data_IF_055029513836
#
_entry.id   IF_055029513836
#
_cell.length_a   1.000
_cell.length_b   1.000
_cell.length_c   1.000
_cell.angle_alpha   90.00
_cell.angle_beta   90.00
_cell.angle_gamma   90.00
#
_symmetry.space_group_name_H-M   'P 1'
#
loop_
_entity.id
_entity.type
_entity.pdbx_description
1 polymer ?
#
# COMPACT_ATOMS: atom_id res chain seq x y z
N UNK A 1 10.60 -12.21 -10.50
CA UNK A 1 10.57 -10.25 -10.65
C UNK A 1 9.63 -9.82 -9.44
N UNK A 2 9.93 -8.84 -9.04
CA UNK A 2 8.88 -7.89 -8.10
C UNK A 2 8.05 -7.00 -8.63
N UNK A 3 6.94 -7.03 -7.88
CA UNK A 3 5.39 -6.24 -8.39
C UNK A 3 5.85 -5.08 -9.22
N UNK A 4 6.65 -4.19 -8.11
CA UNK A 4 6.93 -2.90 -9.45
C UNK A 4 7.63 -2.95 -10.67
N UNK A 5 8.26 -4.38 -10.79
CA UNK A 5 8.55 -4.68 -11.93
C UNK A 5 7.71 -5.39 -12.87
N UNK A 6 6.48 -5.94 -12.42
CA UNK A 6 5.50 -6.38 -13.26
C UNK A 6 4.55 -5.32 -13.27
N UNK A 7 4.86 -4.10 -12.58
CA UNK A 7 3.69 -3.12 -13.35
C UNK A 7 4.61 -1.88 -14.13
N UNK A 8 5.54 -1.75 -13.97
CA UNK A 8 6.60 -1.34 -15.33
C UNK A 8 6.64 -1.69 -16.41
N UNK A 9 6.66 -3.03 -16.06
CA UNK A 9 6.22 -4.33 -17.84
C UNK A 9 4.82 -4.10 -18.56
N UNK A 10 3.83 -3.84 -17.64
CA UNK A 10 2.62 -3.52 -18.09
C UNK A 10 2.35 -2.20 -18.74
N UNK A 11 2.97 -1.22 -17.85
CA UNK A 11 3.02 0.23 -18.42
C UNK A 11 3.74 0.57 -20.36
N UNK A 12 4.81 -0.50 -19.99
CA UNK A 12 5.09 -0.14 -20.98
C UNK A 12 5.15 -1.07 -22.16
N UNK A 13 3.63 -1.45 -22.38
CA UNK A 13 2.65 -2.05 -23.03
C UNK A 13 1.99 -1.48 -24.22
N UNK A 14 1.65 -0.13 -23.23
CA UNK A 14 0.31 0.95 -23.64
C UNK A 14 0.75 1.44 -24.95
N UNK A 15 0.07 1.61 -26.09
CA UNK A 15 0.36 1.72 -27.50
C UNK A 15 -0.67 3.08 -27.49
N UNK A 16 -0.42 4.65 -27.62
CA UNK A 16 -0.54 5.90 -27.10
C UNK A 16 -0.46 6.22 -29.07
N UNK A 17 -1.74 6.35 -30.06
CA UNK A 17 -1.23 6.35 -31.32
C UNK A 17 -1.11 8.14 -31.47
N UNK A 18 -1.74 8.85 -30.08
CA UNK A 18 -1.55 10.44 -30.08
C UNK A 18 0.14 11.15 -29.82
N UNK A 19 0.74 11.63 -30.65
CA UNK A 19 2.07 11.99 -30.07
C UNK A 19 2.20 13.18 -29.23
N UNK A 20 1.14 14.06 -29.07
CA UNK A 20 0.86 14.64 -28.10
C UNK A 20 1.24 13.80 -26.73
N UNK A 21 0.17 12.77 -26.53
CA UNK A 21 0.47 12.10 -25.29
C UNK A 21 1.27 11.12 -25.09
N UNK A 22 2.08 10.62 -26.09
CA UNK A 22 3.54 10.06 -26.28
C UNK A 22 4.65 11.14 -25.71
N UNK A 23 4.81 12.58 -25.93
CA UNK A 23 5.44 13.72 -25.72
C UNK A 23 5.02 13.72 -24.19
N UNK A 24 3.79 13.70 -24.01
CA UNK A 24 3.71 13.70 -22.20
C UNK A 24 4.16 12.36 -21.39
N UNK A 25 4.29 11.48 -21.79
CA UNK A 25 4.60 10.14 -20.81
C UNK A 25 6.91 10.29 -21.25
N UNK A 26 6.78 10.67 -22.84
CA UNK A 26 8.34 11.42 -22.42
C UNK A 26 8.71 12.38 -21.37
N UNK A 27 7.94 13.20 -21.50
CA UNK A 27 8.06 14.58 -20.38
C UNK A 27 8.57 13.81 -19.05
N UNK A 28 7.27 12.72 -18.35
CA UNK A 28 7.30 12.71 -17.24
C UNK A 28 8.75 11.85 -17.23
N UNK A 29 9.15 10.99 -18.30
CA UNK A 29 9.89 9.78 -18.08
C UNK A 29 11.68 10.58 -18.22
N UNK A 30 11.51 11.79 -18.34
CA UNK A 30 12.88 13.11 -18.93
C UNK A 30 12.96 13.27 -17.64
N UNK A 31 11.46 13.89 -16.79
CA UNK A 31 12.06 15.27 -16.30
C UNK A 31 12.25 14.24 -15.27
N UNK A 32 11.91 12.97 -14.47
CA UNK A 32 12.47 12.52 -12.88
C UNK A 32 13.62 11.18 -13.32
N UNK A 33 13.70 10.94 -14.55
CA UNK A 33 15.03 9.76 -14.71
C UNK A 33 16.34 10.28 -15.50
N UNK A 34 15.82 11.70 -15.90
CA UNK A 34 16.68 12.01 -16.92
C UNK A 34 18.67 12.91 -16.23
N UNK A 35 19.34 12.89 -16.91
CA UNK A 35 20.69 13.65 -16.63
C UNK A 35 20.99 14.80 -17.68
N UNK A 36 21.70 15.45 -17.65
CA UNK A 36 22.65 16.03 -18.59
C UNK A 36 23.95 16.48 -18.44
N UNK A 37 24.87 16.18 -18.86
CA UNK A 37 26.01 15.90 -18.76
C UNK A 37 27.06 16.41 -20.08
N UNK A 38 27.68 17.43 -19.94
CA UNK A 38 29.27 17.26 -21.02
C UNK A 38 30.11 16.26 -20.75
N UNK A 39 30.43 15.57 -22.01
CA UNK A 39 31.47 14.51 -21.68
C UNK A 39 32.20 14.96 -23.05
N UNK A 40 33.31 14.78 -22.81
CA UNK A 40 34.66 15.42 -24.06
C UNK A 40 34.14 16.90 -25.09
N UNK A 41 33.05 17.25 -24.79
CA UNK A 41 33.04 18.14 -25.65
C UNK A 41 31.58 18.12 -25.97
N UNK A 42 30.93 16.81 -25.82
CA UNK A 42 29.57 16.33 -26.38
C UNK A 42 28.71 16.59 -25.07
N UNK A 43 27.60 17.72 -25.39
CA UNK A 43 26.02 17.11 -24.83
C UNK A 43 25.83 15.95 -25.01
N UNK A 44 25.38 15.09 -23.80
CA UNK A 44 25.04 14.09 -23.56
C UNK A 44 23.11 14.17 -22.30
N UNK A 45 22.07 13.96 -22.98
CA UNK A 45 21.16 13.87 -21.98
C UNK A 45 20.99 12.39 -21.94
N UNK A 46 20.84 11.59 -21.06
CA UNK A 46 20.85 10.46 -20.91
C UNK A 46 19.61 9.64 -19.36
N UNK A 47 19.03 8.80 -19.94
CA UNK A 47 18.35 8.11 -18.46
C UNK A 47 18.37 7.04 -18.43
N UNK A 48 18.61 6.69 -16.96
CA UNK A 48 19.16 5.31 -16.62
C UNK A 48 18.31 4.60 -16.14
N UNK A 49 18.05 3.11 -16.41
CA UNK A 49 17.18 2.45 -15.60
C UNK A 49 17.66 1.06 -15.46
N UNK A 50 17.50 0.10 -14.93
CA UNK A 50 17.52 -1.84 -14.75
C UNK A 50 16.56 -2.24 -15.41
N UNK A 51 15.66 -1.48 -15.86
CA UNK A 51 14.21 -2.42 -16.88
C UNK A 51 14.27 -2.06 -18.08
N UNK A 52 15.18 -3.73 -19.08
CA UNK A 52 15.55 -3.23 -20.83
C UNK A 52 13.98 -2.87 -20.72
N UNK A 53 12.92 -2.94 -20.28
CA UNK A 53 11.67 -2.83 -21.01
C UNK A 53 11.28 -1.05 -21.37
N UNK A 54 11.64 -0.81 -20.28
CA UNK A 54 11.83 0.89 -19.58
C UNK A 54 12.45 1.69 -20.95
N UNK A 55 13.60 1.06 -20.92
CA UNK A 55 14.86 1.77 -21.93
C UNK A 55 14.44 1.50 -23.19
N UNK A 56 13.64 -0.05 -23.58
CA UNK A 56 13.09 0.22 -24.82
C UNK A 56 12.09 1.71 -25.11
N UNK A 57 10.94 0.89 -24.18
CA UNK A 57 9.59 2.57 -24.31
C UNK A 57 10.84 3.37 -24.31
N UNK A 58 11.43 4.65 -23.94
CA UNK A 58 12.18 5.08 -23.60
C UNK A 58 12.87 5.90 -25.54
N UNK A 59 13.18 4.79 -25.32
CA UNK A 59 13.81 5.14 -27.10
C UNK A 59 12.64 5.02 -28.41
N UNK A 60 11.86 4.54 -28.01
CA UNK A 60 10.91 4.51 -29.05
C UNK A 60 9.81 5.45 -28.92
N UNK A 61 10.13 5.85 -27.64
CA UNK A 61 8.86 7.61 -27.53
C UNK A 61 10.00 8.79 -27.72
N UNK A 62 11.27 8.75 -27.85
CA UNK A 62 12.24 9.70 -28.01
C UNK A 62 11.68 9.49 -30.01
N UNK A 63 12.04 8.19 -30.82
CA UNK A 63 11.81 8.07 -31.70
C UNK A 63 10.34 8.68 -32.62
N UNK A 64 9.39 7.77 -31.76
CA UNK A 64 8.05 8.25 -32.22
C UNK A 64 7.19 9.78 -32.42
N UNK A 65 7.75 10.07 -30.86
CA UNK A 65 7.05 11.39 -30.73
C UNK A 65 7.92 12.64 -30.90
N UNK A 66 9.51 12.52 -31.28
CA UNK A 66 10.38 13.72 -31.18
C UNK A 66 10.91 13.22 -32.61
N UNK A 67 11.33 12.29 -33.16
CA UNK A 67 12.22 12.18 -34.18
C UNK A 67 13.00 11.99 -34.04
N UNK A 68 13.86 12.05 -33.29
CA UNK A 68 15.23 11.84 -32.94
C UNK A 68 16.18 10.42 -33.20
N UNK A 69 17.45 10.59 -33.08
CA UNK A 69 18.09 9.21 -32.90
C UNK A 69 18.34 9.13 -31.23
N UNK A 70 18.00 7.81 -30.95
CA UNK A 70 19.09 7.94 -29.43
C UNK A 70 19.47 6.53 -29.65
N UNK A 71 20.71 6.24 -28.72
CA UNK A 71 21.74 5.07 -28.09
C UNK A 71 21.10 4.26 -26.91
N UNK A 72 20.78 2.98 -26.93
CA UNK A 72 20.69 2.13 -25.58
C UNK A 72 22.32 1.83 -25.66
N UNK A 73 22.55 1.86 -24.31
CA UNK A 73 24.18 1.94 -23.63
C UNK A 73 24.17 1.07 -22.89
N UNK A 74 24.23 -0.22 -22.76
CA UNK A 74 24.32 -1.33 -21.74
C UNK A 74 25.43 -1.08 -20.67
N UNK A 75 25.51 -0.99 -19.56
CA UNK A 75 26.52 -0.90 -18.21
C UNK A 75 26.25 -2.22 -17.60
N UNK A 76 27.18 -2.90 -17.20
CA UNK A 76 27.32 -3.95 -15.97
C UNK A 76 28.18 -3.14 -15.15
N UNK A 77 27.51 -3.03 -13.80
CA UNK A 77 28.61 -3.12 -12.44
C UNK A 77 28.80 -4.45 -12.45
N UNK A 78 30.03 -4.48 -11.62
CA UNK A 78 30.98 -5.61 -11.43
C UNK A 78 30.51 -6.65 -10.23
N UNK A 79 28.79 -6.30 -10.31
CA UNK A 79 27.66 -8.15 -9.85
C UNK A 79 26.90 -7.88 -10.93
N UNK A 80 25.75 -8.62 -10.81
CA UNK A 80 25.51 -9.43 -11.83
C UNK A 80 23.75 -7.73 -12.16
N UNK A 81 24.11 -6.83 -12.09
CA UNK A 81 22.73 -5.63 -12.41
C UNK A 81 23.30 -5.42 -13.33
N UNK A 82 22.69 -5.69 -14.87
CA UNK A 82 22.81 -4.86 -15.59
C UNK A 82 22.22 -3.03 -15.78
N UNK A 83 22.87 -2.09 -16.38
CA UNK A 83 21.60 -0.71 -16.41
C UNK A 83 21.94 -0.47 -17.60
N UNK A 84 20.63 -0.10 -18.08
CA UNK A 84 20.52 0.46 -19.51
C UNK A 84 20.84 2.07 -19.05
N UNK A 85 20.88 2.64 -20.53
CA UNK A 85 21.04 3.88 -20.95
C UNK A 85 21.05 4.42 -22.16
N UNK A 86 19.75 5.05 -22.07
CA UNK A 86 19.13 5.66 -23.34
C UNK A 86 19.45 7.20 -23.76
N UNK A 87 20.16 7.80 -24.21
CA UNK A 87 21.04 8.74 -24.84
C UNK A 87 20.64 9.11 -26.03
N UNK A 88 20.49 10.59 -25.32
CA UNK A 88 20.40 11.92 -26.78
C UNK A 88 21.49 12.50 -27.08
N UNK A 89 22.65 12.72 -28.42
CA UNK A 89 23.35 13.61 -27.86
C UNK A 89 23.41 14.86 -28.99
N UNK A 90 23.58 16.19 -28.33
CA UNK A 90 24.26 17.35 -29.15
C UNK A 90 22.86 17.27 -29.98
N UNK A 91 22.72 18.15 -30.78
CA UNK A 91 21.44 18.50 -31.80
C UNK A 91 20.15 18.02 -31.63
N UNK A 92 20.15 16.21 -31.27
CA UNK A 92 18.94 15.36 -30.54
C UNK A 92 18.57 15.87 -29.32
N UNK A 93 19.62 15.84 -28.43
CA UNK A 93 19.17 16.51 -27.44
C UNK A 93 19.00 17.57 -26.82
N UNK A 94 18.84 18.63 -27.44
CA UNK A 94 18.67 20.12 -27.68
C UNK A 94 17.42 20.56 -28.17
N UNK A 95 17.10 19.32 -29.55
CA UNK A 95 15.92 18.98 -30.05
C UNK A 95 14.64 18.42 -29.01
N UNK A 96 15.23 17.22 -28.19
CA UNK A 96 14.66 16.98 -27.06
C UNK A 96 13.55 17.71 -26.40
N UNK A 97 15.00 18.57 -25.70
CA UNK A 97 14.58 19.69 -24.74
C UNK A 97 13.81 20.54 -25.25
N UNK A 98 13.65 20.68 -26.10
CA UNK A 98 12.09 22.03 -26.43
C UNK A 98 10.82 21.28 -26.73
N UNK A 99 10.98 20.25 -27.58
CA UNK A 99 10.55 19.58 -27.91
C UNK A 99 9.62 19.19 -26.00
N UNK A 100 10.12 18.92 -25.25
CA UNK A 100 9.66 18.95 -23.97
C UNK A 100 9.25 19.83 -23.38
N UNK A 101 9.82 21.27 -23.97
CA UNK A 101 9.24 22.51 -23.05
C UNK A 101 10.01 22.14 -21.87
N UNK A 102 11.10 22.05 -22.23
CA UNK A 102 12.41 21.76 -20.79
C UNK A 102 13.45 23.26 -20.50
N UNK A 103 13.50 23.90 -22.07
CA UNK A 103 13.97 24.30 -22.74
C UNK A 103 12.92 25.50 -23.77
N UNK A 104 13.43 26.95 -24.36
CA UNK A 104 12.45 27.61 -25.48
C UNK A 104 13.55 27.42 -26.66
N UNK A 105 15.08 28.09 -26.70
CA UNK A 105 15.94 27.84 -27.48
C UNK A 105 16.74 27.29 -27.11
N UNK A 106 17.40 26.87 -27.85
CA UNK A 106 19.38 26.15 -27.61
C UNK A 106 19.73 26.76 -27.08
N UNK A 107 20.39 28.15 -26.47
CA UNK A 107 20.90 28.98 -26.25
C UNK A 107 20.52 28.75 -24.62
N UNK A 108 19.89 28.43 -24.29
CA UNK A 108 18.96 28.26 -22.87
C UNK A 108 19.72 27.41 -22.07
N UNK A 109 20.65 26.16 -23.23
CA UNK A 109 21.15 25.01 -22.50
C UNK A 109 21.99 25.61 -21.97
N UNK A 110 22.77 26.19 -22.01
CA UNK A 110 24.13 26.95 -21.24
C UNK A 110 23.54 27.56 -19.93
N UNK A 111 22.52 27.73 -19.76
CA UNK A 111 21.69 28.33 -18.43
C UNK A 111 21.28 27.23 -17.73
N UNK A 112 20.89 26.11 -18.32
CA UNK A 112 20.23 24.60 -17.50
C UNK A 112 20.69 24.29 -16.31
N UNK A 113 19.97 24.27 -15.24
CA UNK A 113 20.33 24.09 -13.96
C UNK A 113 19.73 22.58 -13.67
N UNK A 114 18.13 22.53 -13.88
CA UNK A 114 17.02 21.63 -13.15
C UNK A 114 16.21 21.67 -14.42
N UNK A 115 15.52 20.16 -14.27
CA UNK A 115 14.00 20.05 -14.96
C UNK A 115 13.20 20.19 -14.60
N UNK A 116 12.11 21.09 -15.15
CA UNK A 116 10.88 21.96 -14.36
C UNK A 116 10.17 21.65 -15.90
N UNK A 117 8.63 21.28 -15.00
CA UNK A 117 7.48 20.75 -15.97
C UNK A 117 6.89 21.85 -16.52
N UNK A 118 6.55 22.53 -17.46
CA UNK A 118 5.38 23.20 -17.91
C UNK A 118 3.98 22.72 -17.78
N UNK A 119 3.22 23.13 -16.86
CA UNK A 119 1.86 22.36 -16.42
C UNK A 119 1.18 22.47 -17.62
N UNK A 120 1.22 23.97 -18.45
CA UNK A 120 0.16 24.20 -19.66
C UNK A 120 0.80 23.24 -20.78
N UNK A 121 1.64 22.14 -20.90
CA UNK A 121 1.50 21.42 -22.12
C UNK A 121 0.82 20.00 -21.48
N UNK A 122 -0.01 20.00 -20.20
CA UNK A 122 -0.48 18.97 -19.50
C UNK A 122 -1.58 19.32 -19.23
N UNK A 123 -3.01 20.43 -20.58
CA UNK A 123 -3.77 20.82 -20.27
C UNK A 123 -5.15 20.07 -20.12
N UNK A 124 -4.87 18.71 -20.48
CA UNK A 124 -6.16 17.35 -20.85
C UNK A 124 -5.31 16.50 -20.08
N UNK A 125 -6.64 16.18 -19.17
CA UNK A 125 -6.68 14.47 -18.51
C UNK A 125 -5.59 13.25 -19.30
N UNK A 126 -5.83 13.11 -20.17
CA UNK A 126 -5.09 11.87 -20.98
C UNK A 126 -3.76 12.37 -21.17
N UNK A 127 -3.15 13.63 -21.37
CA UNK A 127 -1.86 14.07 -20.81
C UNK A 127 -1.14 13.84 -19.88
N UNK A 128 -2.03 14.39 -19.11
CA UNK A 128 -1.67 14.22 -17.39
C UNK A 128 -1.83 12.50 -16.93
N UNK A 129 -2.18 11.81 -17.26
CA UNK A 129 -2.10 10.19 -16.98
C UNK A 129 -0.46 9.94 -17.44
N UNK A 130 -0.69 9.99 -18.87
CA UNK A 130 0.53 9.97 -19.71
C UNK A 130 1.72 10.22 -18.75
N UNK A 131 2.06 11.98 -18.56
CA UNK A 131 3.26 12.13 -17.58
C UNK A 131 3.34 11.53 -16.70
N UNK A 132 2.21 10.93 -15.66
CA UNK A 132 1.97 10.24 -14.29
C UNK A 132 2.61 8.54 -15.00
N UNK A 133 2.48 8.26 -15.42
CA UNK A 133 2.71 6.87 -16.42
C UNK A 133 4.69 7.10 -16.89
N UNK A 134 4.59 7.81 -17.47
CA UNK A 134 6.21 8.20 -17.70
C UNK A 134 7.37 8.62 -16.17
N UNK A 135 6.07 9.51 -14.95
CA UNK A 135 6.99 9.85 -13.70
C UNK A 135 7.42 8.16 -13.62
N UNK A 136 6.55 7.24 -13.31
CA UNK A 136 5.99 6.28 -12.63
C UNK A 136 7.48 4.98 -13.18
N UNK A 137 7.45 5.33 -14.44
CA UNK A 137 8.72 4.23 -15.05
C UNK A 137 9.60 4.53 -14.87
N UNK A 138 10.15 5.89 -14.80
CA UNK A 138 11.60 6.49 -14.24
C UNK A 138 12.29 6.41 -12.65
N UNK A 139 11.17 7.27 -11.68
CA UNK A 139 11.28 7.17 -10.24
C UNK A 139 10.19 6.91 -9.03
N UNK A 140 9.23 5.92 -9.77
CA UNK A 140 8.03 5.21 -9.00
C UNK A 140 8.00 4.17 -8.75
N UNK A 141 7.77 3.46 -7.61
CA UNK A 141 8.05 2.43 -7.16
C UNK A 141 6.30 2.15 -6.67
N UNK A 142 6.37 0.49 -6.73
CA UNK A 142 5.34 -0.43 -5.76
C UNK A 142 5.24 -1.36 -5.06
N UNK A 143 5.17 -1.71 -3.41
CA UNK A 143 5.23 -2.75 -3.23
C UNK A 143 4.30 -3.99 -3.45
N UNK A 144 5.01 -5.09 -2.85
CA UNK A 144 4.01 -6.14 -3.28
C UNK A 144 2.53 -6.15 -2.27
N UNK A 145 1.37 -5.68 -3.03
CA UNK A 145 0.41 -5.84 -1.89
C UNK A 145 -0.03 -6.70 -0.78
N UNK A 146 0.59 -8.43 -1.16
CA UNK A 146 0.51 -8.88 0.35
C UNK A 146 1.49 -8.91 1.69
N UNK A 147 2.48 -7.67 1.18
CA UNK A 147 3.46 -7.15 2.65
C UNK A 147 2.50 -6.04 2.97
N UNK A 148 2.47 -4.96 1.90
CA UNK A 148 2.44 -3.67 2.27
C UNK A 148 1.54 -2.65 1.48
N UNK A 149 0.82 -2.34 1.63
CA UNK A 149 0.29 -0.76 0.92
C UNK A 149 1.19 0.22 0.81
N UNK A 150 1.86 0.13 -0.31
CA UNK A 150 3.32 1.34 -0.64
C UNK A 150 3.62 1.77 -2.13
N UNK A 151 3.18 2.83 -2.56
CA UNK A 151 3.87 3.19 -3.65
C UNK A 151 4.60 4.97 -3.30
N UNK A 152 5.43 5.25 -4.09
CA UNK A 152 6.45 6.37 -4.00
C UNK A 152 6.75 6.64 -4.88
N UNK A 153 6.98 7.73 -5.44
CA UNK A 153 7.50 8.79 -6.18
C UNK A 153 8.98 9.09 -5.77
N UNK A 154 10.38 8.81 -6.14
CA UNK A 154 11.78 9.47 -5.49
C UNK A 154 11.75 10.72 -6.51
N UNK A 155 11.47 11.82 -6.34
CA UNK A 155 11.58 13.08 -6.78
C UNK A 155 13.64 13.95 -6.72
N UNK A 156 13.75 13.65 -7.90
CA UNK A 156 14.98 14.27 -7.67
C UNK A 156 15.49 15.82 -7.44
N UNK A 157 14.35 16.37 -7.44
CA UNK A 157 15.13 18.34 -7.07
C UNK A 157 13.39 18.52 -6.66
N UNK A 158 12.97 19.65 -5.95
CA UNK A 158 11.87 20.47 -5.10
C UNK A 158 10.89 21.02 -6.02
N UNK A 159 11.62 21.37 -7.77
CA UNK A 159 10.95 22.20 -8.51
C UNK A 159 10.23 20.81 -8.69
N UNK A 160 11.06 19.49 -9.02
CA UNK A 160 9.81 18.10 -9.74
C UNK A 160 9.14 17.88 -8.80
N UNK A 161 9.09 18.19 -7.17
CA UNK A 161 8.29 17.87 -6.49
C UNK A 161 6.76 18.24 -6.81
N UNK A 162 6.69 19.53 -6.38
CA UNK A 162 5.98 20.70 -6.59
C UNK A 162 5.16 20.58 -8.23
N UNK A 163 5.85 20.03 -9.09
CA UNK A 163 5.07 19.78 -10.71
C UNK A 163 4.74 18.56 -10.64
N UNK A 164 4.62 17.38 -9.56
CA UNK A 164 4.70 16.02 -9.58
C UNK A 164 3.15 16.17 -8.59
N UNK A 165 3.35 16.68 -7.65
CA UNK A 165 2.14 17.03 -6.60
C UNK A 165 1.07 18.07 -7.20
N UNK A 166 1.16 19.57 -8.03
CA UNK A 166 0.16 19.22 -8.71
C UNK A 166 -0.39 18.87 -9.68
N UNK A 167 -0.01 17.75 -10.60
CA UNK A 167 -0.38 17.18 -11.40
C UNK A 167 -1.86 15.93 -10.96
N UNK A 168 -0.73 15.17 -9.93
CA UNK A 168 -1.48 14.23 -9.59
C UNK A 168 -2.73 15.22 -8.22
N UNK A 169 -2.60 16.44 -7.61
CA UNK A 169 -4.20 16.78 -7.48
C UNK A 169 -4.74 17.17 -8.15
N UNK A 170 -4.14 17.25 -9.57
CA UNK A 170 -5.39 17.84 -10.41
C UNK A 170 -6.44 16.91 -11.43
N UNK A 171 -5.83 15.51 -10.76
CA UNK A 171 -6.03 13.78 -11.20
C UNK A 171 -6.89 13.66 -9.64
N UNK A 172 -7.29 14.99 -8.69
CA UNK A 172 -7.88 14.56 -7.79
C UNK A 172 -7.50 13.14 -6.58
N UNK A 173 -5.95 12.80 -6.85
CA UNK A 173 -4.90 12.39 -6.18
C UNK A 173 -4.44 12.64 -4.49
N UNK A 174 -4.52 11.59 -3.81
CA UNK A 174 -4.28 12.78 -2.35
C UNK A 174 -2.65 12.19 -1.65
N UNK A 175 -1.85 12.75 -2.71
CA UNK A 175 -0.06 12.39 -2.55
C UNK A 175 -0.01 13.04 -0.95
N UNK A 176 0.87 12.45 -0.28
CA UNK A 176 1.45 12.11 1.26
C UNK A 176 3.39 13.21 0.68
N UNK A 177 3.88 13.42 1.44
CA UNK A 177 5.81 13.98 0.90
C UNK A 177 5.91 13.67 1.96
N UNK A 178 7.30 13.13 2.30
CA UNK A 178 8.34 12.91 3.08
C UNK A 178 9.98 13.09 2.69
N UNK A 179 10.52 13.17 3.26
CA UNK A 179 11.97 13.77 2.83
C UNK A 179 12.56 12.64 3.84
N UNK A 180 13.61 11.76 2.57
CA UNK A 180 14.35 10.41 3.55
C UNK A 180 16.22 10.81 2.73
N UNK A 181 16.58 11.07 3.58
CA UNK A 181 18.68 10.97 3.44
C UNK A 181 18.11 12.06 2.03
N UNK A 182 17.87 13.97 2.04
CA UNK A 182 17.92 14.43 1.42
C UNK A 182 17.55 14.40 -0.63
N UNK A 183 16.44 13.21 -0.21
CA UNK A 183 15.61 12.97 -0.94
C UNK A 183 13.69 13.45 -1.29
N UNK A 184 13.30 14.20 -2.15
CA UNK A 184 11.76 13.90 -1.60
C UNK A 184 11.12 12.78 -2.04
N UNK A 185 10.43 12.37 -1.61
CA UNK A 185 9.46 11.35 -2.06
C UNK A 185 7.75 11.26 -1.41
N UNK A 186 6.84 11.15 -2.76
CA UNK A 186 5.89 11.44 -2.72
C UNK A 186 5.52 9.97 -2.94
N UNK A 187 4.26 10.00 -1.85
CA UNK A 187 4.25 8.46 -1.62
C UNK A 187 2.46 8.54 -1.37
N UNK A 188 1.85 7.46 -0.98
CA UNK A 188 0.33 6.56 -0.83
C UNK A 188 0.58 5.38 -0.33
N UNK A 189 -0.39 5.22 0.93
CA UNK A 189 -0.35 4.45 1.86
C UNK A 189 -2.01 3.92 2.04
N UNK A 190 -2.67 4.51 1.20
CA UNK A 190 -4.19 3.77 0.88
C UNK A 190 -4.49 2.83 -0.32
N UNK A 191 -5.15 1.25 0.18
CA UNK A 191 -5.12 0.65 -0.92
C UNK A 191 -5.90 1.66 -1.85
N UNK A 192 -7.21 2.26 -1.53
CA UNK A 192 -7.71 3.15 -2.20
C UNK A 192 -7.12 3.92 -3.66
N UNK A 193 -5.86 4.70 -2.95
CA UNK A 193 -4.95 5.60 -3.80
C UNK A 193 -4.33 5.15 -4.73
N UNK A 194 -3.95 3.76 -4.01
CA UNK A 194 -2.58 3.08 -5.07
C UNK A 194 -3.71 2.59 -6.07
N UNK A 195 -4.86 1.90 -5.95
CA UNK A 195 -6.08 1.67 -7.13
C UNK A 195 -6.20 2.90 -7.89
N UNK A 196 -6.29 3.61 -7.48
CA UNK A 196 -6.93 4.99 -8.63
C UNK A 196 -5.56 5.33 -8.89
N UNK A 197 -4.38 5.22 -8.86
CA UNK A 197 -3.11 5.63 -9.55
C UNK A 197 -3.16 4.76 -10.51
N UNK A 198 -3.13 3.28 -10.04
CA UNK A 198 -2.97 2.30 -11.15
C UNK A 198 -3.78 2.32 -12.59
N UNK A 199 -4.92 2.29 -12.04
CA UNK A 199 -5.86 2.46 -12.72
C UNK A 199 -5.90 4.24 -14.38
N UNK A 200 -5.58 4.92 -13.49
CA UNK A 200 -4.99 6.45 -14.16
C UNK A 200 -3.75 5.91 -15.34
N UNK A 201 -2.92 5.31 -14.47
CA UNK A 201 -1.66 5.16 -15.79
C UNK A 201 -1.94 3.90 -16.56
N UNK A 202 -3.34 3.68 -16.24
CA UNK A 202 -3.71 2.35 -17.05
C UNK A 202 -3.12 0.86 -16.83
N UNK A 203 -2.24 0.51 -15.43
CA UNK A 203 -2.10 -1.26 -15.15
C UNK A 203 -3.21 -2.09 -14.69
N UNK A 204 -4.16 -2.19 -15.68
CA UNK A 204 -5.27 -2.55 -15.70
C UNK A 204 -4.87 -4.42 -15.19
N UNK A 205 -4.21 -4.86 -15.15
CA UNK A 205 -3.98 -6.44 -15.20
C UNK A 205 -3.25 -6.28 -13.63
N UNK A 206 -2.33 -5.51 -13.72
CA UNK A 206 -1.41 -4.91 -11.82
C UNK A 206 -2.81 -5.34 -11.25
N UNK A 207 -3.90 -3.55 -11.27
CA UNK A 207 -4.75 -3.61 -10.22
C UNK A 207 -5.73 -4.95 -10.01
N UNK A 208 -5.85 -5.62 -11.33
CA UNK A 208 -6.53 -6.74 -10.64
C UNK A 208 -6.21 -7.77 -9.86
N UNK A 209 -4.85 -8.18 -10.10
CA UNK A 209 -4.03 -8.47 -8.92
C UNK A 209 -4.01 -7.86 -7.55
N UNK A 210 -4.08 -6.57 -7.50
CA UNK A 210 -3.92 -5.63 -6.75
C UNK A 210 -5.10 -6.13 -5.75
N UNK A 211 -6.31 -5.86 -6.16
CA UNK A 211 -7.42 -6.42 -5.26
C UNK A 211 -7.78 -7.49 -5.27
N UNK A 212 -6.97 -8.52 -5.60
CA UNK A 212 -7.42 -9.91 -5.65
C UNK A 212 -6.74 -10.37 -3.75
N UNK A 213 -5.57 -9.63 -3.98
CA UNK A 213 -4.66 -9.69 -2.67
C UNK A 213 -5.67 -8.85 -1.39
N UNK A 214 -5.98 -7.67 -1.63
CA UNK A 214 -7.01 -7.49 -1.01
C UNK A 214 -8.13 -7.66 -0.21
N UNK A 215 -8.97 -8.50 -1.41
CA UNK A 215 -9.95 -9.03 -0.96
C UNK A 215 -9.47 -10.55 0.12
N UNK A 216 -8.51 -10.85 -0.58
CA UNK A 216 -8.01 -12.12 0.69
C UNK A 216 -7.48 -11.85 2.20
N UNK A 217 -6.88 -10.68 1.84
CA UNK A 217 -6.40 -9.92 3.42
C UNK A 217 -8.28 -9.69 3.59
N UNK A 218 -8.72 -9.19 3.47
CA UNK A 218 -9.83 -9.05 4.16
C UNK A 218 -10.62 -9.98 4.93
N UNK A 219 -10.98 -11.36 4.31
CA UNK A 219 -11.57 -12.42 4.44
C UNK A 219 -10.76 -12.65 5.70
N UNK A 220 -9.32 -12.91 5.73
CA UNK A 220 -8.72 -13.38 6.65
C UNK A 220 -8.49 -12.42 7.95
N UNK A 221 -8.34 -11.05 7.84
CA UNK A 221 -8.52 -10.27 8.65
C UNK A 221 -9.50 -10.60 9.52
N UNK A 222 -11.22 -10.71 8.61
CA UNK A 222 -12.15 -10.82 9.42
C UNK A 222 -12.42 -12.77 9.93
N UNK A 223 -12.34 -13.60 9.54
CA UNK A 223 -11.74 -15.02 10.22
C UNK A 223 -10.89 -14.52 11.60
N UNK A 224 -9.69 -14.16 11.42
CA UNK A 224 -9.24 -14.14 12.63
C UNK A 224 -9.73 -13.49 14.19
N UNK A 225 -10.21 -12.20 13.73
CA UNK A 225 -11.23 -10.64 14.27
C UNK A 225 -12.47 -12.43 15.27
N UNK A 226 -13.41 -13.03 14.18
CA UNK A 226 -14.04 -13.81 14.40
C UNK A 226 -13.23 -15.01 15.89
N UNK A 227 -12.72 -15.74 15.01
CA UNK A 227 -11.49 -16.97 15.69
C UNK A 227 -10.87 -16.04 17.38
N UNK A 228 -10.51 -14.83 16.89
CA UNK A 228 -9.83 -13.94 18.27
C UNK A 228 -11.21 -13.66 19.26
N UNK A 229 -12.29 -13.32 18.95
CA UNK A 229 -13.63 -12.80 19.57
C UNK A 229 -14.06 -14.17 19.89
N UNK A 230 -13.96 -15.76 19.78
CA UNK A 230 -14.39 -16.37 20.50
C UNK A 230 -13.65 -17.15 21.33
N UNK A 231 -12.65 -16.69 20.81
CA UNK A 231 -11.39 -17.66 22.01
C UNK A 231 -11.31 -16.50 23.25
N UNK A 232 -11.67 -15.23 23.10
CA UNK A 232 -11.68 -14.40 23.99
C UNK A 232 -12.96 -14.57 25.37
N UNK A 233 -13.90 -14.74 24.24
CA UNK A 233 -15.25 -15.73 25.12
C UNK A 233 -15.28 -16.51 25.79
N UNK A 234 -14.83 -17.57 25.06
CA UNK A 234 -14.33 -18.80 25.74
C UNK A 234 -13.56 -18.53 26.98
N UNK A 235 -12.43 -18.20 26.92
CA UNK A 235 -11.49 -18.08 28.17
C UNK A 235 -12.31 -16.97 29.63
N UNK A 236 -13.26 -16.03 29.17
CA UNK A 236 -13.75 -15.20 29.72
C UNK A 236 -14.99 -16.05 30.72
N UNK A 237 -15.45 -17.27 29.97
CA UNK A 237 -16.12 -18.41 30.58
C UNK A 237 -15.19 -19.20 31.34
N UNK A 238 -13.95 -19.97 31.20
CA UNK A 238 -13.81 -20.70 31.79
C UNK A 238 -13.08 -20.04 32.92
N UNK A 239 -12.44 -19.01 32.94
CA UNK A 239 -12.19 -18.16 34.08
C UNK A 239 -12.79 -18.47 35.44
N UNK A 240 -14.59 -17.82 34.87
CA UNK A 240 -15.48 -17.40 35.57
C UNK A 240 -15.64 -18.81 36.04
N UNK A 241 -16.07 -19.65 35.70
CA UNK A 241 -16.16 -21.38 35.81
C UNK A 241 -15.14 -21.76 36.77
N UNK A 242 -14.06 -21.27 36.62
CA UNK A 242 -12.92 -21.56 38.03
C UNK A 242 -13.12 -21.06 39.09
N UNK A 243 -13.26 -19.77 38.91
CA UNK A 243 -13.45 -18.84 40.28
C UNK A 243 -14.97 -19.54 40.58
N UNK A 244 -15.95 -19.42 40.16
CA UNK A 244 -17.01 -20.43 40.84
C UNK A 244 -17.00 -21.45 41.50
N UNK A 245 -16.29 -22.45 40.83
CA UNK A 245 -15.97 -23.70 41.42
C UNK A 245 -14.95 -23.64 42.60
N UNK A 246 -14.21 -23.00 42.73
CA UNK A 246 -13.27 -22.82 43.59
C UNK A 246 -13.81 -22.57 45.14
N UNK A 247 -15.29 -21.41 44.94
CA UNK A 247 -15.70 -20.75 45.76
C UNK A 247 -16.83 -21.48 46.10
N UNK A 248 -17.62 -22.10 45.47
CA UNK A 248 -18.49 -23.98 46.27
C UNK A 248 -18.01 -24.80 46.15
N UNK A 249 -16.40 -24.97 46.08
CA UNK A 249 -15.61 -26.15 46.88
C UNK A 249 -15.17 -25.85 48.34
N UNK A 250 -14.69 -24.11 48.24
CA UNK A 250 -14.49 -23.76 49.69
C UNK A 250 -15.66 -23.65 50.86
N UNK A 251 -16.63 -23.43 50.02
CA UNK A 251 -17.73 -23.57 51.26
C UNK A 251 -17.86 -24.67 51.70
N UNK A 252 -17.84 -25.96 51.01
CA UNK A 252 -17.86 -27.74 51.18
C UNK A 252 -17.25 -27.95 52.25
N UNK A 253 -15.73 -27.40 52.08
CA UNK A 253 -14.64 -27.51 52.84
C UNK A 253 -14.95 -27.04 54.18
N UNK A 254 -15.55 -26.11 54.37
CA UNK A 254 -16.06 -25.27 55.66
C UNK A 254 -17.47 -25.99 56.58
N UNK A 255 -17.55 -26.43 55.76
CA UNK A 255 -18.90 -27.46 56.21
C UNK A 255 -19.75 -26.30 56.09
N UNK A 256 -20.18 -24.73 55.32
CA UNK A 256 -21.25 -23.90 55.12
C UNK A 256 -22.05 -23.93 53.69
N UNK A 257 -21.37 -25.08 52.76
CA UNK A 257 -22.48 -25.57 51.71
C UNK A 257 -24.04 -25.70 52.26
N UNK A 258 -24.23 -26.76 53.69
CA UNK A 258 -25.83 -26.45 54.02
C UNK A 258 -26.42 -25.43 54.30
N UNK A 259 -25.84 -24.54 54.86
CA UNK A 259 -26.38 -23.07 55.00
C UNK A 259 -27.07 -22.36 53.82
N UNK A 260 -26.71 -22.46 52.97
CA UNK A 260 -26.79 -22.09 51.88
C UNK A 260 -28.65 -21.90 51.65
N UNK A 261 -29.19 -20.67 50.93
CA UNK A 261 -31.12 -21.57 50.49
C UNK A 261 -30.91 -22.23 49.24
N UNK A 262 -31.99 -23.05 49.44
CA UNK A 262 -32.11 -24.28 48.26
C UNK A 262 -31.64 -23.65 46.89
N UNK A 263 -32.38 -22.32 46.63
CA UNK A 263 -32.16 -22.16 45.52
C UNK A 263 -30.97 -21.83 44.90
N UNK A 264 -29.64 -21.59 46.04
CA UNK A 264 -28.43 -21.36 45.26
C UNK A 264 -27.45 -22.59 45.00
N UNK A 265 -27.98 -23.66 46.42
CA UNK A 265 -27.28 -25.02 46.31
C UNK A 265 -27.50 -25.63 45.26
N UNK A 266 -29.14 -25.23 44.35
CA UNK A 266 -29.04 -26.18 43.02
C UNK A 266 -28.39 -25.81 42.10
N UNK A 267 -27.69 -24.54 41.74
CA UNK A 267 -26.99 -24.26 40.67
C UNK A 267 -25.66 -24.14 41.59
N UNK A 268 -25.04 -24.55 42.39
CA UNK A 268 -24.08 -25.01 42.99
C UNK A 268 -23.85 -26.18 42.48
N UNK A 269 -24.51 -27.30 42.99
CA UNK A 269 -24.85 -28.85 42.29
C UNK A 269 -24.32 -28.42 40.63
N UNK A 270 -25.06 -28.40 40.10
CA UNK A 270 -24.89 -28.16 38.38
C UNK A 270 -24.19 -27.67 37.75
N UNK A 271 -23.01 -26.48 38.71
CA UNK A 271 -21.92 -26.16 38.23
C UNK A 271 -20.82 -26.69 38.84
N UNK A 272 -21.19 -27.83 39.71
CA UNK A 272 -19.94 -28.63 39.60
C UNK A 272 -20.07 -29.77 39.16
N UNK A 273 -20.87 -30.30 38.72
CA UNK A 273 -21.06 -31.41 37.49
C UNK A 273 -20.73 -31.27 36.67
N UNK A 274 -21.28 -29.64 35.91
CA UNK A 274 -21.42 -29.08 34.59
C UNK A 274 -20.16 -28.52 34.44
N UNK A 275 -19.28 -28.26 34.76
CA UNK A 275 -18.11 -27.06 34.67
C UNK A 275 -17.75 -26.26 33.48
N UNK A 276 -18.04 -27.05 32.42
CA UNK A 276 -17.82 -26.78 31.47
C UNK A 276 -19.00 -26.18 30.43
N UNK A 277 -20.34 -26.23 31.12
CA UNK A 277 -21.46 -25.58 30.55
C UNK A 277 -21.57 -24.42 30.83
N UNK A 278 -22.24 -23.32 30.13
CA UNK A 278 -22.42 -22.25 29.77
C UNK A 278 -23.72 -21.80 30.64
N UNK A 279 -23.73 -20.47 31.12
CA UNK A 279 -24.66 -19.78 32.11
C UNK A 279 -26.43 -20.06 31.57
N UNK A 280 -26.00 -20.16 30.05
CA UNK A 280 -27.26 -20.29 29.78
C UNK A 280 -27.83 -21.84 29.86
N UNK A 281 -27.31 -22.98 29.65
CA UNK A 281 -27.53 -23.84 29.79
C UNK A 281 -27.65 -24.52 31.08
N UNK A 282 -26.85 -24.03 32.19
CA UNK A 282 -27.06 -24.15 33.64
C UNK A 282 -28.69 -23.91 33.53
N UNK A 283 -28.95 -22.79 33.14
CA UNK A 283 -30.19 -22.10 34.04
C UNK A 283 -31.36 -23.02 33.20
N UNK A 284 -31.24 -23.38 31.72
CA UNK A 284 -32.15 -24.59 31.30
C UNK A 284 -32.48 -25.53 31.62
N UNK A 285 -31.53 -26.00 32.83
CA UNK A 285 -31.38 -27.41 33.68
C UNK A 285 -31.83 -27.19 35.21
N UNK A 286 -32.43 -25.81 35.24
CA UNK A 286 -32.78 -25.64 36.50
C UNK A 286 -34.34 -25.61 36.69
N UNK A 287 -35.10 -25.93 37.46
CA UNK A 287 -36.47 -25.97 37.54
C UNK A 287 -37.54 -24.96 38.68
N UNK A 288 -37.63 -24.00 38.21
CA UNK A 288 -38.43 -23.72 36.75
C UNK A 288 -36.86 -22.89 36.29
N UNK A 289 -36.45 -23.53 34.37
CA UNK A 289 -35.69 -22.54 34.26
C UNK A 289 -35.39 -21.24 34.33
N UNK A 290 -33.70 -20.78 34.30
CA UNK A 290 -33.66 -19.40 34.37
C UNK A 290 -32.65 -19.04 33.77
N UNK A 291 -32.91 -17.57 33.55
CA UNK A 291 -32.38 -16.76 32.29
C UNK A 291 -30.88 -16.39 32.77
N UNK A 292 -29.95 -16.76 31.60
CA UNK A 292 -27.96 -16.57 32.13
C UNK A 292 -27.97 -15.31 32.98
N UNK A 293 -28.79 -14.12 33.35
CA UNK A 293 -28.40 -13.39 33.96
C UNK A 293 -28.93 -13.91 35.66
N UNK A 294 -29.90 -14.52 35.82
CA UNK A 294 -30.48 -15.25 37.22
C UNK A 294 -29.48 -16.22 38.02
N UNK A 295 -28.37 -17.13 36.43
CA UNK A 295 -27.51 -17.99 36.93
C UNK A 295 -26.71 -17.54 37.36
N UNK A 296 -26.13 -16.69 36.61
CA UNK A 296 -25.01 -15.37 36.87
C UNK A 296 -25.42 -14.57 38.71
N UNK A 297 -26.52 -14.03 38.58
CA UNK A 297 -26.71 -13.52 40.05
C UNK A 297 -26.74 -14.13 41.34
N UNK A 298 -27.12 -15.68 41.24
CA UNK A 298 -26.90 -16.91 41.53
C UNK A 298 -25.25 -17.01 42.28
N UNK A 299 -24.72 -17.22 41.11
CA UNK A 299 -23.26 -18.00 41.36
C UNK A 299 -22.77 -16.55 42.58
N UNK A 300 -23.07 -15.09 41.60
CA UNK A 300 -21.95 -14.36 42.10
C UNK A 300 -22.48 -14.40 44.01
N UNK A 301 -23.84 -14.59 44.04
CA UNK A 301 -24.04 -14.59 45.58
C UNK A 301 -23.44 -15.70 46.29
N UNK A 302 -22.57 -17.03 45.64
CA UNK A 302 -22.47 -17.39 46.16
C UNK A 302 -20.90 -17.43 46.20
N UNK A 303 -20.05 -16.63 45.33
CA UNK A 303 -18.76 -16.41 45.58
C UNK A 303 -18.79 -15.46 46.71
N UNK A 304 -19.99 -14.18 46.95
CA UNK A 304 -19.85 -13.50 48.20
C UNK A 304 -19.75 -13.87 49.58
N UNK A 305 -20.61 -14.93 49.09
CA UNK A 305 -20.47 -15.75 50.38
C UNK A 305 -19.39 -16.56 51.17
N UNK A 306 -18.84 -17.07 49.88
CA UNK A 306 -17.44 -17.69 50.27
C UNK A 306 -16.32 -16.81 50.28
N UNK A 307 -16.35 -15.22 49.73
CA UNK A 307 -15.19 -14.33 50.32
C UNK A 307 -15.68 -14.45 52.03
N UNK A 308 -16.24 -14.32 52.63
CA UNK A 308 -16.53 -13.82 54.01
C UNK A 308 -16.05 -14.63 55.28
N UNK A 309 -15.28 -15.79 54.28
CA UNK A 309 -14.50 -16.66 55.10
C UNK A 309 -13.29 -17.15 54.80
#
# INVERSE_FOLDING_TARGET
MSFSSDTKNELVKIKDHSAAVCLAELMGAVAFGGKIRREGGTMVLRTVTENPKVARRIYQLMRDAVGITSKIVIKKTSGTTAYYQVCAENEDAITLMISLGFITKPSDMNYFSSFSVNTAYLDKPVKKKAFLRGAFLSCGSVMNPEKKYHMEFAVPTYGLHNDLFSVMTSLSLKPKVVVRKGTMVVYFKSSEDIADILTLMGAYNILMRFHNVKIIKEIRNDANRTANCEMANLRKMVDASVVQVQAIEKLIRLNKFNTLPENLKEVARLRLEYREHTLKELGEMLTPPLGKSGVNHRLRKIQEIADKY
#
